data_IF_403851914111
#
_entry.id   IF_403851914111
#
_cell.length_a   1.000
_cell.length_b   1.000
_cell.length_c   1.000
_cell.angle_alpha   90.00
_cell.angle_beta   90.00
_cell.angle_gamma   90.00
#
_symmetry.space_group_name_H-M   'P 1'
#
loop_
_entity.id
_entity.type
_entity.pdbx_description
1 polymer ?
#
# COMPACT_ATOMS: atom_id res chain seq x y z
N UNK A 1 10.72 -47.69 31.78
CA UNK A 1 9.66 -46.97 32.00
C UNK A 1 9.08 -45.98 30.99
N UNK A 2 8.57 -45.92 30.08
CA UNK A 2 7.92 -45.51 28.29
C UNK A 2 7.84 -44.57 28.99
N UNK A 3 8.15 -42.93 28.72
CA UNK A 3 7.66 -41.88 28.21
C UNK A 3 6.61 -41.87 27.23
N UNK A 4 5.36 -41.69 28.02
CA UNK A 4 4.81 -41.12 27.08
C UNK A 4 4.50 -39.61 26.79
N UNK A 5 5.42 -38.60 27.21
CA UNK A 5 5.09 -36.86 27.31
C UNK A 5 5.99 -36.88 25.94
N UNK A 6 4.83 -36.40 24.67
CA UNK A 6 5.71 -36.24 23.33
C UNK A 6 4.92 -35.47 22.81
N UNK A 7 3.91 -36.28 22.09
CA UNK A 7 3.12 -35.91 20.89
C UNK A 7 2.13 -34.62 21.01
N UNK A 8 1.56 -35.10 22.24
CA UNK A 8 0.66 -34.22 22.54
C UNK A 8 1.40 -32.23 22.92
N UNK A 9 2.74 -32.57 23.57
CA UNK A 9 3.50 -30.96 23.78
C UNK A 9 4.46 -30.68 22.58
N UNK A 10 4.53 -31.57 21.57
CA UNK A 10 4.79 -31.45 20.28
C UNK A 10 3.75 -30.81 19.13
N UNK A 11 2.70 -31.42 19.53
CA UNK A 11 1.22 -30.65 18.66
C UNK A 11 1.13 -29.46 19.17
N UNK A 12 1.15 -29.09 20.56
CA UNK A 12 0.92 -28.10 20.83
C UNK A 12 1.71 -27.09 20.88
N UNK A 13 3.46 -26.97 20.73
CA UNK A 13 4.40 -26.43 20.12
C UNK A 13 4.21 -25.94 18.60
N UNK A 14 3.77 -26.98 17.78
CA UNK A 14 3.95 -26.47 16.47
C UNK A 14 2.92 -25.80 16.46
N UNK A 15 1.51 -26.05 16.81
CA UNK A 15 0.25 -24.79 16.57
C UNK A 15 0.84 -24.19 17.13
N UNK A 16 1.21 -23.38 18.16
CA UNK A 16 1.72 -22.35 18.70
C UNK A 16 3.37 -21.52 17.63
N UNK A 17 3.54 -22.40 17.14
CA UNK A 17 5.11 -21.86 16.47
C UNK A 17 4.08 -21.30 14.80
N UNK A 18 3.08 -22.34 14.69
CA UNK A 18 2.34 -21.73 13.54
C UNK A 18 1.66 -20.66 13.63
N UNK A 19 1.25 -19.85 14.70
CA UNK A 19 0.33 -19.06 14.74
C UNK A 19 1.16 -18.13 14.53
N UNK A 20 2.61 -18.30 15.40
CA UNK A 20 3.58 -16.93 15.39
C UNK A 20 3.97 -16.37 14.64
N UNK A 21 3.85 -17.21 13.07
CA UNK A 21 4.58 -16.87 11.71
C UNK A 21 3.52 -15.98 11.23
N UNK A 22 2.06 -16.03 11.31
CA UNK A 22 1.50 -15.22 10.73
C UNK A 22 1.09 -13.65 10.74
N UNK A 23 2.39 -13.12 11.30
CA UNK A 23 2.95 -11.70 11.20
C UNK A 23 4.02 -11.70 10.15
N UNK A 24 3.41 -12.31 9.17
CA UNK A 24 4.14 -12.31 7.79
C UNK A 24 4.41 -10.60 7.22
N UNK A 25 5.50 -9.69 6.63
CA UNK A 25 6.24 -8.42 7.22
C UNK A 25 4.97 -7.82 6.00
N UNK A 26 4.60 -6.90 7.06
CA UNK A 26 4.32 -6.04 5.78
C UNK A 26 5.61 -5.48 4.64
N UNK A 27 5.75 -5.56 3.31
CA UNK A 27 6.94 -5.34 2.17
C UNK A 27 6.77 -4.07 2.35
N UNK A 28 8.04 -3.18 2.74
CA UNK A 28 8.10 -2.03 2.88
C UNK A 28 8.39 -1.34 1.58
N UNK A 29 7.64 -1.29 0.76
CA UNK A 29 7.43 -1.53 -0.85
C UNK A 29 7.53 -0.01 -0.85
N UNK A 30 8.51 1.04 -1.54
CA UNK A 30 8.42 2.93 -1.94
C UNK A 30 7.70 2.52 -3.28
N UNK A 31 6.62 3.84 -3.07
CA UNK A 31 6.42 3.74 -4.59
C UNK A 31 6.42 5.43 -5.03
N UNK A 32 6.89 5.99 -6.17
CA UNK A 32 7.21 6.99 -6.06
C UNK A 32 6.06 7.93 -7.12
N UNK A 33 5.51 8.83 -7.06
CA UNK A 33 4.20 9.06 -7.58
C UNK A 33 5.06 10.73 -8.30
N UNK A 34 3.80 10.86 -9.50
CA UNK A 34 4.47 12.74 -9.95
C UNK A 34 2.83 13.42 -9.42
N UNK A 35 3.15 14.50 -9.12
CA UNK A 35 2.03 15.25 -9.21
C UNK A 35 1.33 15.31 -10.37
N UNK A 36 -0.18 15.32 -10.10
CA UNK A 36 -1.21 15.56 -11.08
C UNK A 36 -1.37 14.12 -11.62
N UNK A 37 -0.56 13.00 -11.58
CA UNK A 37 -1.14 11.67 -12.23
C UNK A 37 -1.76 10.61 -11.18
N UNK A 38 -2.63 10.49 -11.79
CA UNK A 38 -3.65 9.18 -10.98
C UNK A 38 -2.72 8.12 -10.91
N UNK A 39 -2.27 7.17 -9.61
CA UNK A 39 -2.25 5.65 -9.79
C UNK A 39 -2.54 4.65 -9.84
N UNK A 40 -2.75 3.80 -10.13
CA UNK A 40 -3.89 2.35 -9.23
C UNK A 40 -2.39 1.60 -8.54
N UNK A 41 -2.70 1.26 -7.52
CA UNK A 41 -2.46 0.02 -7.02
C UNK A 41 -3.32 -0.96 -6.83
N UNK A 42 -2.75 -2.29 -6.80
CA UNK A 42 -3.22 -3.10 -6.63
C UNK A 42 -2.53 -4.21 -5.97
N UNK A 43 -3.13 -4.96 -5.08
CA UNK A 43 -2.55 -5.96 -3.78
C UNK A 43 -3.33 -7.09 -3.53
N UNK A 44 -2.16 -8.14 -3.33
CA UNK A 44 -2.19 -9.48 -3.28
C UNK A 44 -3.41 -9.62 -2.51
N UNK A 45 -4.17 -9.30 -1.69
CA UNK A 45 -4.59 -9.47 -0.45
C UNK A 45 -5.87 -8.76 -0.13
N UNK A 46 -7.39 -8.84 -0.62
CA UNK A 46 -8.19 -8.08 -0.19
C UNK A 46 -7.59 -7.49 1.48
N UNK A 47 -8.16 -6.02 1.33
CA UNK A 47 -8.15 -4.97 2.54
C UNK A 47 -9.67 -4.57 2.68
N UNK A 48 -9.92 -4.07 4.39
CA UNK A 48 -11.11 -3.78 4.44
C UNK A 48 -10.62 -2.00 5.26
N UNK A 49 -9.61 -1.54 5.29
CA UNK A 49 -9.39 -0.68 6.06
C UNK A 49 -8.22 -0.05 5.28
N UNK A 50 -7.88 0.70 5.31
CA UNK A 50 -6.72 2.15 4.21
C UNK A 50 -6.53 2.96 5.79
N UNK A 51 -5.06 2.80 6.23
CA UNK A 51 -4.72 4.29 7.22
C UNK A 51 -3.60 5.13 5.92
N UNK A 52 -3.98 6.17 6.50
CA UNK A 52 -2.80 7.27 5.40
C UNK A 52 -2.18 8.21 6.32
N UNK A 53 -1.05 7.71 6.48
CA UNK A 53 -0.15 9.02 7.61
C UNK A 53 -0.19 10.25 7.44
N UNK A 54 -0.87 10.61 5.99
CA UNK A 54 -0.57 12.32 6.09
C UNK A 54 -1.50 12.49 4.87
N UNK A 55 -2.71 12.75 5.15
CA UNK A 55 -3.56 12.66 4.01
C UNK A 55 -3.71 13.88 3.37
N UNK A 56 -2.96 14.93 3.18
CA UNK A 56 -2.53 15.71 2.71
C UNK A 56 -1.65 16.04 1.38
N UNK A 57 -0.55 14.88 1.59
CA UNK A 57 0.22 14.00 0.53
C UNK A 57 -0.46 13.66 -0.21
N UNK A 58 -1.22 12.70 -0.28
CA UNK A 58 -1.77 11.56 -1.20
C UNK A 58 -3.70 11.54 -0.68
N UNK A 59 -4.38 11.20 -2.04
CA UNK A 59 -5.70 11.06 -1.14
C UNK A 59 -5.57 9.20 -2.18
N UNK A 60 -6.59 8.53 -1.02
CA UNK A 60 -6.62 7.09 -1.21
C UNK A 60 -8.08 6.82 -1.72
N UNK A 61 -8.55 6.64 -2.88
CA UNK A 61 -10.01 5.70 -3.28
C UNK A 61 -9.84 4.61 -3.68
N UNK A 62 -10.64 4.05 -2.77
CA UNK A 62 -10.72 2.41 -3.16
C UNK A 62 -12.33 2.11 -4.33
N UNK A 63 -11.24 1.23 -5.13
CA UNK A 63 -11.61 0.64 -6.59
C UNK A 63 -11.99 -0.48 -6.12
N UNK A 64 -12.23 -1.02 -5.25
CA UNK A 64 -12.59 -2.66 -4.89
C UNK A 64 -12.04 -2.79 -3.69
N UNK A 65 -12.25 -4.21 -3.05
CA UNK A 65 -11.26 -4.70 -1.79
C UNK A 65 -9.86 -5.02 -1.92
N UNK A 66 -9.42 -4.89 -3.46
CA UNK A 66 -8.01 -5.40 -3.53
C UNK A 66 -7.56 -4.07 -4.61
N UNK A 67 -7.70 -2.85 -4.69
CA UNK A 67 -7.47 -2.09 -5.73
C UNK A 67 -7.80 -0.46 -4.96
N UNK A 68 -6.65 0.43 -4.74
CA UNK A 68 -7.28 1.75 -4.75
C UNK A 68 -6.08 2.61 -5.92
N UNK A 69 -7.18 3.85 -5.78
CA UNK A 69 -6.56 5.12 -6.70
C UNK A 69 -6.04 5.49 -6.09
N UNK A 70 -4.40 6.25 -6.00
CA UNK A 70 -3.95 7.00 -5.79
C UNK A 70 -4.03 8.40 -6.35
N UNK A 71 -4.02 9.61 -4.91
CA UNK A 71 -4.42 10.88 -6.32
C UNK A 71 -3.13 11.46 -5.46
N UNK A 72 -1.77 11.66 -6.00
CA UNK A 72 -1.34 12.75 -5.35
C UNK A 72 -1.21 14.30 -5.61
N UNK A 73 -1.55 14.79 -3.88
CA UNK A 73 -2.01 16.11 -3.85
C UNK A 73 -1.03 16.89 -3.43
N UNK A 74 0.25 16.62 -2.40
CA UNK A 74 1.16 17.79 -2.40
C UNK A 74 2.54 17.06 -2.41
N UNK A 75 4.06 17.49 -2.74
CA UNK A 75 5.32 16.85 -2.40
C UNK A 75 5.74 16.13 -1.31
N UNK A 76 5.85 15.32 -1.31
CA UNK A 76 6.10 14.76 0.00
C UNK A 76 6.42 13.16 0.04
N UNK A 77 6.43 12.99 1.62
CA UNK A 77 6.45 11.41 1.74
C UNK A 77 5.25 11.40 2.54
N UNK A 78 4.97 9.78 2.83
CA UNK A 78 3.53 9.16 3.87
C UNK A 78 3.61 7.76 3.31
N UNK A 79 2.74 7.45 4.31
CA UNK A 79 2.89 5.32 4.66
C UNK A 79 1.41 5.32 4.66
N UNK A 80 1.25 4.20 3.77
CA UNK A 80 -0.21 3.56 3.87
C UNK A 80 -0.15 2.30 4.14
N UNK A 81 -1.13 2.12 5.32
CA UNK A 81 -1.14 0.78 5.57
C UNK A 81 -2.26 0.21 5.68
N UNK A 82 -2.50 -1.07 4.78
CA UNK A 82 -4.01 -1.96 4.39
C UNK A 82 -3.85 -3.27 5.56
N UNK A 83 -5.18 -2.79 6.15
CA UNK A 83 -5.91 -3.56 6.98
C UNK A 83 -6.78 -5.03 6.21
N UNK A 84 -6.90 -5.86 7.17
CA UNK A 84 -7.88 -6.78 6.39
C UNK A 84 -9.04 -7.43 7.57
N UNK A 85 -10.01 -7.99 7.42
CA UNK A 85 -11.25 -7.94 7.96
C UNK A 85 -10.68 -8.60 9.44
N UNK A 86 -9.63 -9.27 9.74
CA UNK A 86 -9.09 -9.65 10.69
C UNK A 86 -8.39 -9.12 11.51
N UNK A 87 -8.41 -7.50 10.97
CA UNK A 87 -7.56 -7.09 11.84
C UNK A 87 -5.96 -6.72 11.59
N UNK A 88 -5.71 -7.51 10.38
CA UNK A 88 -4.38 -8.00 10.33
C UNK A 88 -3.46 -6.55 9.41
N UNK A 89 -2.47 -5.99 9.90
CA UNK A 89 -1.77 -5.26 8.52
C UNK A 89 -1.37 -6.33 7.55
N UNK A 90 -1.89 -6.30 6.34
CA UNK A 90 -1.39 -6.56 5.32
C UNK A 90 -0.45 -6.26 4.25
N UNK A 91 0.05 -5.17 4.17
CA UNK A 91 0.66 -3.98 3.13
C UNK A 91 1.02 -2.96 4.27
N UNK A 92 2.38 -2.06 4.02
CA UNK A 92 2.84 -1.15 4.57
C UNK A 92 3.64 -0.43 3.49
N UNK A 93 2.98 0.37 2.70
CA UNK A 93 3.33 1.11 1.36
C UNK A 93 3.89 2.35 1.17
N UNK A 94 5.27 2.75 1.60
CA UNK A 94 6.04 4.12 1.45
C UNK A 94 5.29 4.81 0.25
N UNK A 95 4.31 6.42 0.19
CA UNK A 95 4.61 6.58 -0.62
C UNK A 95 5.33 8.10 -0.37
N UNK A 96 6.41 8.19 -2.23
CA UNK A 96 6.49 9.59 -2.52
C UNK A 96 6.23 10.16 -3.86
N UNK A 97 5.79 11.37 -3.39
CA UNK A 97 5.01 12.49 -4.18
C UNK A 97 6.22 13.30 -4.65
N UNK A 98 6.12 13.51 -5.92
CA UNK A 98 7.74 14.08 -6.12
C UNK A 98 6.86 15.06 -7.33
N UNK A 99 7.16 16.53 -7.28
CA UNK A 99 6.70 17.74 -8.28
C UNK A 99 6.62 17.21 -9.55
N UNK A 100 5.84 17.26 -10.65
CA UNK A 100 5.82 16.74 -12.36
C UNK A 100 6.89 18.03 -12.55
N UNK A 101 7.96 17.74 -13.34
CA UNK A 101 8.23 18.25 -14.36
C UNK A 101 7.36 19.20 -15.29
N UNK A 102 6.85 20.20 -15.32
CA UNK A 102 5.87 21.21 -16.41
C UNK A 102 7.41 20.90 -17.65
N UNK A 103 6.63 20.55 -18.79
CA UNK A 103 6.74 20.64 -19.95
C UNK A 103 5.69 21.84 -20.58
N UNK A 104 6.06 23.32 -20.69
CA UNK A 104 5.50 24.39 -21.36
C UNK A 104 5.15 23.69 -22.59
N UNK A 105 4.27 23.65 -23.04
CA UNK A 105 3.52 23.48 -24.60
C UNK A 105 3.40 25.05 -24.63
N UNK A 106 4.40 25.24 -25.77
CA UNK A 106 4.20 26.68 -26.68
C UNK A 106 2.74 26.75 -27.35
N UNK A 107 2.14 27.44 -27.45
CA UNK A 107 0.59 27.64 -28.37
C UNK A 107 1.14 28.38 -29.33
N UNK A 108 1.15 28.06 -30.57
CA UNK A 108 1.26 28.83 -31.74
C UNK A 108 0.32 29.09 -32.24
N UNK A 109 -0.30 30.10 -32.23
CA UNK A 109 -1.38 30.59 -32.89
C UNK A 109 -1.40 31.06 -34.08
N UNK A 110 -1.57 30.25 -34.98
CA UNK A 110 -1.21 30.97 -36.53
C UNK A 110 -1.58 31.74 -37.14
N UNK A 111 -0.80 32.91 -37.46
CA UNK A 111 -1.30 33.78 -38.24
C UNK A 111 -2.46 33.61 -39.20
N UNK A 112 -3.29 33.66 -39.35
CA UNK A 112 -4.18 33.96 -40.16
C UNK A 112 -3.76 35.44 -41.41
N UNK A 113 -2.96 35.22 -42.05
CA UNK A 113 -2.86 36.06 -43.34
C UNK A 113 -4.08 36.10 -43.85
N UNK A 114 -4.89 36.98 -43.74
CA UNK A 114 -5.69 37.92 -44.62
C UNK A 114 -4.60 38.14 -46.11
#
# INVERSE_FOLDING_TARGET
MTAKFGARVVALALVLLLAANSATWAADRTITLSLGAGSALVLERAFKTVLIGDPNVVNVQARGDRSVMLEPLNPGATDLVFIDDANIAIANIRILVQSAGAIPIGYRAGSGDE
#
